data_IF_034938277932
#
_entry.id   IF_034938277932
#
_cell.length_a   1.000
_cell.length_b   1.000
_cell.length_c   1.000
_cell.angle_alpha   90.00
_cell.angle_beta   90.00
_cell.angle_gamma   90.00
#
_symmetry.space_group_name_H-M   'P 1'
#
loop_
_entity.id
_entity.type
_entity.pdbx_description
1 polymer ?
#
# COMPACT_ATOMS: atom_id res chain seq x y z
N UNK A 1 -20.36 11.09 20.08
CA UNK A 1 -19.90 10.40 19.36
C UNK A 1 -18.88 11.13 18.84
N UNK A 2 -17.38 10.83 19.29
CA UNK A 2 -15.82 11.48 18.58
C UNK A 2 -16.12 11.70 17.12
N UNK A 3 -15.73 13.30 17.24
CA UNK A 3 -15.85 13.15 15.87
C UNK A 3 -14.10 12.97 14.92
N UNK A 4 -14.25 11.88 14.94
CA UNK A 4 -12.50 10.96 14.49
C UNK A 4 -12.23 11.64 13.26
N UNK A 5 -11.51 12.88 13.28
CA UNK A 5 -10.69 13.51 12.18
C UNK A 5 -9.51 12.69 11.36
N UNK A 6 -9.42 12.67 10.30
CA UNK A 6 -9.08 12.12 9.40
C UNK A 6 -7.97 12.74 8.68
N UNK A 7 -7.20 12.21 8.45
CA UNK A 7 -5.96 12.80 7.00
C UNK A 7 -6.54 13.16 5.78
N UNK A 8 -6.22 14.50 5.81
CA UNK A 8 -6.91 14.68 4.15
C UNK A 8 -6.99 13.88 3.37
N UNK A 9 -7.61 12.58 2.23
CA UNK A 9 -6.81 12.14 1.53
C UNK A 9 -6.86 10.84 2.07
N UNK A 10 -7.42 10.38 2.83
CA UNK A 10 -7.23 8.64 3.63
C UNK A 10 -8.65 8.36 2.69
N UNK A 11 -8.49 7.18 2.70
CA UNK A 11 -9.32 5.78 2.87
C UNK A 11 -10.07 5.49 4.19
N UNK A 12 -11.06 5.77 4.72
CA UNK A 12 -11.61 4.90 5.70
C UNK A 12 -11.74 3.94 5.59
N UNK A 13 -11.29 2.66 7.11
CA UNK A 13 -11.12 1.09 6.96
C UNK A 13 -11.81 1.24 8.31
N UNK A 14 -12.57 0.06 8.38
CA UNK A 14 -13.13 -0.34 9.61
C UNK A 14 -14.07 0.80 10.36
N UNK A 15 -14.19 1.21 11.89
CA UNK A 15 -14.91 2.11 12.34
C UNK A 15 -14.00 2.99 12.64
N UNK A 16 -12.93 2.95 12.99
CA UNK A 16 -12.08 4.10 13.04
C UNK A 16 -10.46 4.16 12.34
N UNK A 17 -10.47 2.77 11.36
CA UNK A 17 -8.93 3.04 10.98
C UNK A 17 -9.15 3.65 9.81
N UNK A 18 -7.96 3.93 8.63
CA UNK A 18 -7.59 4.16 7.38
C UNK A 18 -6.60 4.30 6.92
N UNK A 19 -6.21 4.13 5.78
CA UNK A 19 -5.39 4.24 5.00
C UNK A 19 -4.98 5.41 3.78
N UNK A 20 -3.75 6.29 4.03
CA UNK A 20 -3.67 7.25 2.95
C UNK A 20 -2.05 7.11 2.37
N UNK A 21 -1.70 7.12 1.38
CA UNK A 21 -0.46 7.36 0.42
C UNK A 21 0.13 8.48 0.78
N UNK A 22 1.09 8.77 1.16
CA UNK A 22 1.66 9.84 2.27
C UNK A 22 2.71 10.07 1.00
N UNK A 23 3.54 9.30 0.03
CA UNK A 23 4.62 9.10 -1.06
C UNK A 23 4.28 7.97 -2.16
N UNK A 24 4.90 8.36 -2.99
CA UNK A 24 5.11 7.57 -4.39
C UNK A 24 6.34 7.89 -5.24
N UNK A 25 7.11 6.72 -5.22
CA UNK A 25 8.32 7.26 -6.56
C UNK A 25 8.18 6.42 -7.54
N UNK A 26 8.21 7.07 -8.52
CA UNK A 26 7.91 5.90 -9.72
C UNK A 26 7.13 6.16 -10.37
N UNK A 27 6.79 5.80 -11.77
CA UNK A 27 5.58 5.64 -12.39
C UNK A 27 5.29 4.31 -13.43
N UNK A 28 4.43 4.39 -14.22
CA UNK A 28 4.48 3.32 -15.36
C UNK A 28 5.63 3.53 -16.15
N UNK A 29 5.89 4.63 -16.42
CA UNK A 29 7.27 5.25 -17.09
C UNK A 29 8.57 4.64 -16.47
N UNK A 30 8.84 4.34 -14.82
CA UNK A 30 9.96 4.18 -14.42
C UNK A 30 10.01 2.31 -14.88
N UNK A 31 9.03 1.78 -14.80
CA UNK A 31 8.60 0.18 -15.35
C UNK A 31 8.88 -0.14 -16.37
N UNK A 32 8.31 1.10 -17.20
CA UNK A 32 8.68 0.92 -18.63
C UNK A 32 10.59 1.11 -19.39
N UNK A 33 10.97 2.03 -18.48
CA UNK A 33 12.41 2.52 -18.51
C UNK A 33 13.17 1.20 -17.52
N UNK A 34 12.93 0.84 -16.74
CA UNK A 34 13.93 0.09 -16.40
C UNK A 34 13.31 -1.50 -17.09
N UNK A 35 12.31 -1.89 -17.58
CA UNK A 35 12.21 -3.06 -18.50
C UNK A 35 13.08 -3.16 -19.94
N UNK A 36 13.55 -1.92 -20.49
CA UNK A 36 14.19 -1.57 -21.49
C UNK A 36 15.55 -0.79 -21.57
N UNK A 37 16.41 -0.74 -20.50
CA UNK A 37 17.51 -0.88 -20.06
C UNK A 37 18.12 -2.65 -20.60
N UNK A 38 17.40 -3.58 -20.35
CA UNK A 38 18.25 -4.47 -21.01
C UNK A 38 17.64 -5.24 -22.32
N UNK A 39 17.33 -4.16 -22.88
CA UNK A 39 17.02 -4.05 -24.81
C UNK A 39 17.38 -3.28 -25.56
N UNK A 40 17.97 -2.08 -24.75
CA UNK A 40 18.76 -1.01 -25.78
C UNK A 40 17.68 0.53 -25.93
N UNK A 41 18.55 1.94 -25.93
CA UNK A 41 17.46 2.52 -26.17
C UNK A 41 17.00 2.24 -27.80
N UNK A 42 15.07 2.39 -28.15
CA UNK A 42 14.35 2.42 -28.79
C UNK A 42 13.40 3.20 -28.52
N UNK A 43 13.25 4.82 -29.48
CA UNK A 43 12.47 5.56 -29.49
C UNK A 43 10.85 4.71 -29.71
N UNK A 44 9.85 5.13 -28.74
CA UNK A 44 8.76 4.08 -28.37
C UNK A 44 7.09 5.07 -28.19
N UNK A 45 5.93 4.65 -28.56
CA UNK A 45 4.81 5.72 -28.56
C UNK A 45 4.42 5.03 -27.06
N UNK A 46 3.63 5.94 -26.52
CA UNK A 46 2.62 5.62 -25.28
C UNK A 46 1.52 4.54 -25.24
N UNK A 47 1.25 4.05 -26.29
CA UNK A 47 0.31 2.91 -26.77
C UNK A 47 0.92 1.57 -26.61
N UNK A 48 2.11 1.48 -27.01
CA UNK A 48 3.13 0.30 -26.88
C UNK A 48 3.52 0.07 -25.15
N UNK A 49 3.89 1.09 -24.50
CA UNK A 49 4.32 1.08 -23.04
C UNK A 49 3.44 0.40 -21.96
N UNK A 50 1.65 0.48 -22.00
CA UNK A 50 0.60 -0.25 -21.78
C UNK A 50 0.42 -2.11 -22.20
N UNK A 51 1.28 -1.68 -23.84
CA UNK A 51 0.90 -3.40 -24.02
C UNK A 51 2.40 -4.36 -23.02
N UNK A 52 3.29 -3.26 -23.23
CA UNK A 52 4.67 -3.68 -22.56
C UNK A 52 4.57 -4.47 -21.51
N UNK A 53 3.66 -3.44 -20.35
CA UNK A 53 3.42 -3.05 -18.38
C UNK A 53 2.82 -4.39 -18.83
N UNK A 54 1.33 -5.05 -19.16
CA UNK A 54 0.70 -5.74 -19.63
C UNK A 54 1.50 -7.46 -19.85
N UNK A 55 2.52 -6.91 -20.48
CA UNK A 55 3.02 -8.22 -21.84
C UNK A 55 4.30 -8.71 -20.04
N UNK A 56 4.53 -7.73 -19.38
CA UNK A 56 5.70 -7.75 -17.89
C UNK A 56 5.15 -9.01 -17.22
N UNK A 57 3.37 -8.31 -16.95
CA UNK A 57 3.03 -8.78 -15.86
C UNK A 57 2.31 -10.29 -16.05
N UNK A 58 1.65 -10.57 -17.40
CA UNK A 58 1.44 -12.06 -17.85
C UNK A 58 2.51 -13.17 -17.68
N UNK A 59 3.79 -12.55 -17.99
CA UNK A 59 4.93 -13.41 -17.96
C UNK A 59 5.60 -13.46 -16.72
N UNK A 60 4.79 -12.99 -15.96
CA UNK A 60 6.20 -12.48 -14.37
C UNK A 60 7.07 -12.13 -14.14
N UNK A 61 7.19 -11.20 -15.49
CA UNK A 61 8.33 -10.37 -15.16
C UNK A 61 8.43 -8.92 -13.76
N UNK A 62 8.31 -9.49 -12.82
CA UNK A 62 8.35 -8.71 -11.76
C UNK A 62 9.26 -7.70 -11.62
N UNK A 63 10.92 -8.00 -11.41
CA UNK A 63 11.65 -6.87 -11.08
C UNK A 63 11.18 -5.55 -11.74
N UNK A 64 11.31 -5.36 -13.21
CA UNK A 64 10.21 -3.54 -13.01
C UNK A 64 9.61 -3.50 -12.47
N UNK A 65 8.90 -4.33 -11.53
CA UNK A 65 8.20 -3.41 -10.97
C UNK A 65 8.51 -3.08 -9.92
N UNK A 66 9.92 -3.48 -9.33
CA UNK A 66 10.34 -3.04 -8.07
C UNK A 66 11.16 -1.44 -8.36
N UNK A 67 10.80 -0.84 -9.21
CA UNK A 67 11.37 0.53 -9.28
C UNK A 67 10.43 1.30 -8.96
N UNK A 68 8.81 0.85 -8.83
CA UNK A 68 7.69 1.98 -8.05
C UNK A 68 7.91 1.63 -6.54
N UNK A 69 7.88 2.29 -5.72
CA UNK A 69 7.69 2.31 -4.02
C UNK A 69 6.06 3.56 -3.66
N UNK A 70 5.94 2.44 -2.93
CA UNK A 70 4.35 3.42 -2.24
C UNK A 70 4.54 3.40 -0.48
N UNK A 71 4.44 4.98 -0.30
CA UNK A 71 4.56 5.25 1.46
C UNK A 71 3.20 5.32 2.12
N UNK A 72 3.15 4.25 2.34
CA UNK A 72 1.64 4.63 3.54
C UNK A 72 1.67 4.76 5.34
N UNK A 73 0.69 5.97 5.26
CA UNK A 73 0.25 5.74 6.50
C UNK A 73 -1.22 5.02 6.86
N UNK A 74 -0.98 3.99 7.87
CA UNK A 74 -1.96 3.72 7.93
C UNK A 74 -2.72 3.35 9.37
N UNK A 75 -3.54 3.66 9.82
CA UNK A 75 -3.97 3.10 11.50
C UNK A 75 -5.15 2.27 10.80
N UNK A 76 -4.86 0.91 12.39
CA UNK A 76 -5.43 -0.09 11.68
C UNK A 76 -5.30 -0.87 13.37
N UNK A 77 -6.09 -2.06 13.72
CA UNK A 77 -5.80 -2.60 15.24
C UNK A 77 -5.18 -3.68 15.06
N UNK A 78 -4.07 -4.05 16.10
CA UNK A 78 -3.07 -4.67 16.34
C UNK A 78 -3.57 -6.02 15.68
N UNK A 79 -4.25 -6.83 15.69
CA UNK A 79 -4.55 -8.21 14.96
C UNK A 79 -4.41 -8.17 13.87
N UNK A 80 -5.24 -6.85 12.90
CA UNK A 80 -4.66 -7.01 11.46
C UNK A 80 -3.51 -6.49 11.23
N UNK A 81 -3.05 -5.58 12.23
CA UNK A 81 -1.37 -5.30 11.85
C UNK A 81 -0.40 -6.19 11.96
N UNK A 82 -0.57 -7.62 12.78
CA UNK A 82 0.28 -8.65 12.87
C UNK A 82 -0.02 -9.68 11.76
N UNK A 83 -0.84 -9.80 11.21
CA UNK A 83 -1.03 -10.59 10.07
C UNK A 83 -0.08 -9.43 8.53
N UNK A 84 -0.77 -8.08 8.65
CA UNK A 84 0.42 -7.25 7.89
C UNK A 84 1.75 -7.27 8.18
N UNK A 85 2.35 -7.40 9.30
CA UNK A 85 3.74 -7.40 9.17
C UNK A 85 4.29 -8.84 8.87
N UNK A 86 3.68 -9.81 7.99
CA UNK A 86 3.82 -10.91 7.64
C UNK A 86 4.45 -11.04 6.18
N UNK A 87 4.33 -9.58 5.65
CA UNK A 87 4.82 -9.21 4.18
C UNK A 87 6.12 -8.94 4.58
N UNK A 88 7.38 -9.56 4.60
CA UNK A 88 8.83 -9.20 4.72
C UNK A 88 9.46 -8.28 3.52
N UNK A 89 8.68 -8.21 2.68
CA UNK A 89 9.54 -7.54 1.18
C UNK A 89 9.47 -6.04 2.08
N UNK A 90 8.37 -5.49 2.76
CA UNK A 90 8.05 -3.90 2.62
C UNK A 90 8.92 -3.45 4.16
N UNK A 91 9.23 -2.31 4.44
CA UNK A 91 9.50 -1.54 5.50
C UNK A 91 8.48 -0.91 6.84
N UNK A 92 8.73 -1.21 7.74
CA UNK A 92 7.61 -1.01 8.14
C UNK A 92 8.42 -0.31 9.71
N UNK A 93 7.27 0.51 10.16
CA UNK A 93 7.69 2.01 11.27
C UNK A 93 6.04 1.43 12.21
N UNK A 94 6.31 1.84 13.40
CA UNK A 94 5.09 1.38 13.89
C UNK A 94 5.11 2.41 15.05
N UNK A 95 4.08 2.82 15.41
CA UNK A 95 3.94 3.59 17.03
C UNK A 95 4.16 2.71 18.04
N UNK A 96 5.03 2.87 19.51
CA UNK A 96 5.77 2.01 20.04
C UNK A 96 5.21 2.44 21.47
N UNK A 97 4.05 1.75 21.88
CA UNK A 97 3.38 1.85 22.93
C UNK A 97 4.28 1.65 24.63
N UNK A 98 5.78 1.44 24.04
CA UNK A 98 6.80 1.37 25.41
C UNK A 98 7.29 2.75 25.46
N UNK A 99 6.70 3.73 24.61
CA UNK A 99 7.50 4.97 24.93
C UNK A 99 6.14 5.69 24.69
N UNK A 100 4.98 5.42 24.29
CA UNK A 100 3.82 6.10 24.68
C UNK A 100 2.91 5.64 24.95
N UNK A 101 2.01 6.74 25.36
CA UNK A 101 0.68 6.14 26.47
C UNK A 101 -0.05 5.59 25.46
N UNK A 102 -1.36 4.61 26.23
CA UNK A 102 -1.93 3.92 25.56
C UNK A 102 -2.97 4.59 25.03
N UNK A 103 -3.57 4.67 23.61
CA UNK A 103 -4.96 5.67 23.41
C UNK A 103 -6.52 4.54 23.71
N UNK A 104 -6.97 5.10 24.54
CA UNK A 104 -7.87 4.13 24.23
C UNK A 104 -9.53 4.47 23.14
N UNK A 105 -8.51 3.40 22.08
CA UNK A 105 -9.20 3.37 20.56
C UNK A 105 -9.54 2.36 20.11
N UNK A 106 -10.35 1.32 19.68
CA UNK A 106 -10.69 0.41 20.17
C UNK A 106 -11.19 -0.15 19.06
N UNK A 107 -10.43 -0.90 18.11
CA UNK A 107 -12.05 -1.24 16.75
C UNK A 107 -13.10 -2.09 17.46
N UNK A 108 -14.26 -1.53 17.03
CA UNK A 108 -15.87 -2.20 17.37
C UNK A 108 -16.19 -2.60 16.11
N UNK A 109 -16.40 -4.01 16.12
CA UNK A 109 -16.91 -4.32 14.45
C UNK A 109 -18.42 -3.90 14.76
N UNK A 110 -19.36 -3.71 13.30
CA UNK A 110 -20.64 -4.01 13.12
C UNK A 110 -21.35 -5.05 13.59
N UNK A 111 -22.66 -4.72 14.15
CA UNK A 111 -23.09 -6.66 14.39
C UNK A 111 -23.72 -7.06 13.55
N UNK A 112 -23.78 -6.62 12.40
CA UNK A 112 -23.90 -7.53 11.03
C UNK A 112 -22.44 -8.63 10.41
N UNK A 113 -21.12 -7.56 11.09
CA UNK A 113 -20.24 -8.48 10.71
C UNK A 113 -19.48 -9.74 11.68
N UNK A 114 -20.42 -9.58 12.62
CA UNK A 114 -20.27 -10.94 13.98
C UNK A 114 -20.87 -12.07 13.16
N UNK A 115 -20.77 -13.47 12.96
CA UNK A 115 -20.81 -14.61 12.74
C UNK A 115 -20.69 -15.31 14.14
N UNK A 116 -21.61 -15.82 14.06
CA UNK A 116 -21.67 -16.95 15.28
C UNK A 116 -21.32 -18.19 14.75
N UNK A 117 -20.54 -19.12 15.96
CA UNK A 117 -20.14 -20.34 15.24
C UNK A 117 -20.86 -21.22 15.70
#
# INVERSE_FOLDING_TARGET
MNNVQYPKGAITCLDKGFIRLVDSMGSDDAIVQAARVSYGKGTTKVSRDKGLIRYLLRHRHSTPFEMVELKFHAKMPIFVARQWVRHRTANINEYSLRYSEAQHDFYIPEKKDIHFQ
#
